data_IF_890564203411
#
_entry.id   IF_890564203411
#
_cell.length_a   1.000
_cell.length_b   1.000
_cell.length_c   1.000
_cell.angle_alpha   90.00
_cell.angle_beta   90.00
_cell.angle_gamma   90.00
#
_symmetry.space_group_name_H-M   'P 1'
#
loop_
_entity.id
_entity.type
_entity.pdbx_description
1 polymer ?
#
# COMPACT_ATOMS: atom_id res chain seq x y z
N UNK A 1 15.48 26.43 7.60
CA UNK A 1 15.67 27.17 6.70
C UNK A 1 14.48 27.27 5.56
N UNK A 2 14.40 27.97 4.95
CA UNK A 2 13.31 27.96 4.02
C UNK A 2 13.54 27.03 2.84
N UNK A 3 12.93 26.12 2.16
CA UNK A 3 12.79 25.88 1.16
C UNK A 3 13.18 26.09 0.03
N UNK A 4 14.12 26.62 -1.27
CA UNK A 4 13.27 26.98 -2.23
C UNK A 4 12.74 26.30 -3.28
N UNK A 5 11.73 27.02 -3.48
CA UNK A 5 10.82 26.63 -4.29
C UNK A 5 11.11 26.53 -6.42
N UNK A 6 10.36 25.99 -6.94
CA UNK A 6 10.44 25.83 -8.35
C UNK A 6 9.30 27.33 -8.25
N UNK A 7 10.06 27.95 -9.76
CA UNK A 7 9.84 28.95 -10.59
C UNK A 7 9.62 28.94 -11.34
N UNK A 8 8.73 29.81 -12.48
CA UNK A 8 8.76 29.83 -14.03
C UNK A 8 10.27 30.01 -14.52
N UNK A 9 10.72 31.00 -13.68
CA UNK A 9 11.96 31.46 -13.83
C UNK A 9 13.21 29.94 -13.94
N UNK A 10 13.07 29.02 -12.86
CA UNK A 10 13.75 27.71 -12.69
C UNK A 10 13.53 26.67 -13.65
N UNK A 11 12.17 26.82 -14.12
CA UNK A 11 11.82 25.67 -14.94
C UNK A 11 12.35 25.86 -16.66
N UNK A 12 12.43 27.71 -16.73
CA UNK A 12 13.04 28.40 -17.89
C UNK A 12 14.39 27.84 -17.87
N UNK A 13 15.11 28.22 -16.88
CA UNK A 13 16.98 27.48 -16.35
C UNK A 13 17.13 25.87 -16.88
N UNK A 14 16.45 24.98 -15.70
CA UNK A 14 15.97 23.98 -16.47
C UNK A 14 16.16 23.18 -17.44
N UNK A 15 15.58 24.17 -18.57
CA UNK A 15 15.09 23.91 -20.28
C UNK A 15 16.77 24.04 -20.65
N UNK A 16 16.88 24.93 -20.50
CA UNK A 16 17.74 25.88 -21.45
C UNK A 16 19.38 24.98 -20.65
N UNK A 17 19.19 24.70 -19.50
CA UNK A 17 20.60 23.88 -19.10
C UNK A 17 20.70 22.21 -19.84
N UNK A 18 19.29 21.62 -19.80
CA UNK A 18 19.23 20.61 -20.28
C UNK A 18 18.81 19.65 -21.20
N UNK A 19 18.35 20.86 -22.00
CA UNK A 19 17.35 20.54 -23.10
C UNK A 19 15.69 20.02 -22.87
N UNK A 20 15.75 19.84 -21.54
CA UNK A 20 14.35 19.21 -21.34
C UNK A 20 13.46 19.74 -20.71
N UNK A 21 11.90 19.38 -21.10
CA UNK A 21 10.69 19.85 -20.77
C UNK A 21 9.74 19.75 -19.73
N UNK A 22 9.26 20.55 -19.30
CA UNK A 22 8.75 19.65 -17.97
C UNK A 22 7.19 20.57 -18.64
N UNK A 23 6.04 19.98 -18.16
CA UNK A 23 4.38 20.00 -18.19
C UNK A 23 4.05 20.75 -17.11
N UNK A 24 3.41 21.80 -18.04
CA UNK A 24 2.69 23.36 -16.87
C UNK A 24 1.41 23.29 -17.25
N UNK A 25 0.76 22.86 -18.05
CA UNK A 25 -0.44 22.93 -18.30
C UNK A 25 -1.49 22.98 -17.47
N UNK A 26 -2.83 23.28 -17.44
CA UNK A 26 -3.67 23.44 -16.27
C UNK A 26 -4.00 21.87 -16.03
N UNK A 27 -4.17 21.18 -17.62
CA UNK A 27 -4.98 20.03 -17.42
C UNK A 27 -3.49 19.47 -16.49
N UNK A 28 -2.17 19.29 -16.82
CA UNK A 28 -1.64 18.26 -16.42
C UNK A 28 -1.27 18.48 -14.85
N UNK A 29 -1.09 19.78 -14.67
CA UNK A 29 -0.89 20.11 -12.67
C UNK A 29 -2.23 19.68 -12.13
N UNK A 30 -3.64 19.83 -12.57
CA UNK A 30 -4.69 19.20 -12.16
C UNK A 30 -4.77 17.89 -11.66
N UNK A 31 -4.14 17.33 -12.62
CA UNK A 31 -4.24 15.55 -12.92
C UNK A 31 -2.89 15.01 -11.63
N UNK A 32 -2.27 15.72 -11.52
CA UNK A 32 -1.10 15.66 -10.84
C UNK A 32 -1.14 16.18 -9.25
N UNK A 33 -2.00 16.42 -9.41
CA UNK A 33 -2.02 17.34 -7.39
C UNK A 33 -3.43 16.56 -6.90
N UNK A 34 -3.76 15.83 -7.46
CA UNK A 34 -4.60 14.48 -6.98
C UNK A 34 -4.03 12.91 -6.14
N UNK A 35 -4.27 12.57 -5.70
CA UNK A 35 -3.96 10.81 -5.46
C UNK A 35 -5.54 10.42 -5.24
N UNK A 36 -5.30 9.05 -5.17
CA UNK A 36 -6.47 7.92 -5.52
C UNK A 36 -7.50 8.34 -3.97
N UNK A 37 -6.54 9.03 -2.95
CA UNK A 37 -7.60 8.96 -1.92
C UNK A 37 -8.34 10.44 -1.78
N UNK A 38 -7.90 11.51 -2.68
CA UNK A 38 -8.30 12.71 -2.96
C UNK A 38 -9.38 13.55 -2.07
N UNK A 39 -8.34 12.82 -0.64
CA UNK A 39 -8.42 14.35 0.86
C UNK A 39 -7.41 15.54 0.54
N UNK A 40 -6.46 14.61 0.34
CA UNK A 40 -5.35 15.43 0.19
C UNK A 40 -5.05 16.22 -1.55
N UNK A 41 -4.89 17.50 -1.06
CA UNK A 41 -4.99 18.13 -3.08
C UNK A 41 -3.38 18.88 -2.90
N UNK A 42 -2.49 18.85 -3.64
CA UNK A 42 -1.62 20.01 -4.02
C UNK A 42 -0.97 19.38 -4.90
N UNK A 43 -1.15 20.80 -5.70
CA UNK A 43 -0.84 21.23 -7.11
C UNK A 43 0.81 21.16 -7.28
N UNK A 44 1.50 20.71 -8.08
CA UNK A 44 2.62 20.65 -8.80
C UNK A 44 3.07 22.02 -9.27
N UNK A 45 3.93 22.56 -9.49
CA UNK A 45 4.39 23.95 -9.86
C UNK A 45 4.68 23.63 -11.40
N UNK A 46 5.49 21.79 -11.80
CA UNK A 46 5.28 21.64 -13.03
C UNK A 46 5.52 20.08 -13.05
N UNK A 47 5.62 19.43 -14.18
CA UNK A 47 6.07 17.55 -14.08
C UNK A 47 6.71 17.10 -14.84
N UNK A 48 7.31 16.92 -14.22
CA UNK A 48 8.49 16.35 -15.63
C UNK A 48 8.23 14.75 -15.88
N UNK A 49 8.56 14.46 -16.78
CA UNK A 49 8.08 12.68 -17.81
C UNK A 49 9.65 12.52 -18.16
N UNK A 50 10.36 11.63 -17.05
CA UNK A 50 11.71 11.25 -17.89
C UNK A 50 11.57 10.17 -18.86
N UNK A 51 12.14 10.32 -19.91
CA UNK A 51 12.13 9.47 -21.09
C UNK A 51 13.48 7.89 -20.57
N UNK A 52 14.50 8.98 -20.13
CA UNK A 52 15.87 7.66 -19.39
C UNK A 52 15.85 7.83 -18.11
N UNK A 53 16.77 7.11 -17.94
CA UNK A 53 17.83 7.22 -16.64
C UNK A 53 18.31 8.37 -16.87
N UNK A 54 18.91 8.56 -17.78
CA UNK A 54 19.93 10.14 -17.97
C UNK A 54 19.12 11.43 -17.92
N UNK A 55 18.13 11.50 -18.33
CA UNK A 55 16.68 12.29 -18.07
C UNK A 55 16.70 12.80 -16.88
N UNK A 56 16.06 11.42 -16.20
CA UNK A 56 15.76 11.53 -14.43
C UNK A 56 17.14 12.26 -13.86
N UNK A 57 18.44 11.58 -13.92
CA UNK A 57 19.69 11.67 -13.65
C UNK A 57 19.92 13.42 -13.75
N UNK A 58 19.56 13.83 -14.94
CA UNK A 58 19.31 15.27 -14.82
C UNK A 58 19.02 15.99 -14.15
N UNK A 59 17.39 15.98 -14.06
CA UNK A 59 16.66 16.60 -13.09
C UNK A 59 17.00 16.23 -12.06
N UNK A 60 17.34 15.24 -11.18
CA UNK A 60 17.78 15.45 -9.89
C UNK A 60 18.75 15.92 -9.25
N UNK A 61 20.15 16.15 -10.22
CA UNK A 61 21.14 17.17 -10.32
C UNK A 61 20.58 18.20 -10.09
N UNK A 62 19.69 19.01 -10.96
CA UNK A 62 19.59 20.21 -11.53
C UNK A 62 18.93 20.36 -9.86
N UNK A 63 17.69 19.45 -9.53
CA UNK A 63 16.77 19.79 -7.92
C UNK A 63 17.76 19.66 -6.87
N UNK A 64 18.88 19.09 -6.71
CA UNK A 64 19.96 18.98 -5.93
C UNK A 64 20.89 20.11 -5.99
N UNK A 65 21.06 20.49 -7.08
CA UNK A 65 21.78 21.68 -6.75
C UNK A 65 21.25 23.42 -6.59
N UNK A 66 19.89 23.25 -7.12
CA UNK A 66 19.37 24.49 -6.53
C UNK A 66 18.08 24.16 -5.30
N UNK A 67 18.91 22.92 -4.42
CA UNK A 67 17.63 22.77 -3.19
C UNK A 67 15.81 22.67 -3.43
N UNK A 68 15.44 22.35 -4.93
CA UNK A 68 14.22 22.15 -4.80
C UNK A 68 13.62 21.34 -4.76
N UNK A 69 12.37 20.92 -4.15
CA UNK A 69 11.52 19.94 -3.89
C UNK A 69 11.28 19.22 -5.21
N UNK A 70 11.42 17.85 -4.97
CA UNK A 70 10.70 16.80 -6.55
C UNK A 70 9.64 16.09 -5.34
N UNK A 71 9.03 15.42 -6.04
CA UNK A 71 7.89 14.38 -5.27
C UNK A 71 8.18 12.98 -6.55
N UNK A 72 8.38 11.73 -6.34
CA UNK A 72 8.41 10.57 -7.23
C UNK A 72 7.12 10.07 -7.41
N UNK A 73 6.55 9.65 -8.72
CA UNK A 73 4.91 9.44 -8.58
C UNK A 73 5.07 8.66 -9.77
N UNK A 74 4.43 7.39 -8.79
CA UNK A 74 3.99 6.02 -9.79
C UNK A 74 2.43 6.71 -10.45
N UNK A 75 1.39 5.08 -9.95
CA UNK A 75 0.20 5.42 -10.69
C UNK A 75 -0.44 6.45 -10.25
N UNK A 76 -0.13 7.22 -9.06
CA UNK A 76 -0.92 7.97 -8.06
C UNK A 76 -1.88 7.32 -7.42
N UNK A 77 -1.89 6.06 -6.70
CA UNK A 77 -2.94 5.55 -6.10
C UNK A 77 -2.91 5.64 -4.79
N UNK A 78 -2.36 6.52 -4.35
CA UNK A 78 -1.41 6.44 -2.68
C UNK A 78 -3.30 7.24 -2.29
N UNK A 79 -3.33 7.41 -0.95
CA UNK A 79 -4.37 7.81 -0.17
C UNK A 79 -3.99 8.96 0.71
N UNK A 80 -2.92 8.99 0.89
CA UNK A 80 -2.58 10.31 2.39
C UNK A 80 -1.58 11.57 1.89
N UNK A 81 -1.64 11.60 0.49
CA UNK A 81 -0.74 12.47 -0.19
C UNK A 81 0.91 12.05 -0.18
N UNK A 82 1.30 10.81 0.06
CA UNK A 82 2.44 10.05 -0.56
C UNK A 82 3.41 10.39 -2.07
N UNK A 83 2.39 10.58 -2.68
CA UNK A 83 2.28 10.97 -4.02
C UNK A 83 2.49 12.30 -4.67
N UNK A 84 1.94 13.14 -3.62
CA UNK A 84 1.91 14.80 -4.00
C UNK A 84 2.79 15.73 -3.65
N UNK A 85 3.19 16.93 -4.32
CA UNK A 85 3.82 17.28 -4.35
C UNK A 85 3.68 18.22 -3.14
N UNK A 86 4.82 18.79 -2.17
CA UNK A 86 5.09 20.14 -1.32
C UNK A 86 4.31 21.25 -1.95
N UNK A 87 3.56 22.38 -1.65
CA UNK A 87 3.55 23.48 -2.16
C UNK A 87 4.74 23.79 -2.64
N UNK A 88 5.24 24.39 -3.98
CA UNK A 88 6.05 25.06 -4.97
C UNK A 88 7.17 23.61 -5.18
N UNK A 89 6.67 22.34 -4.76
CA UNK A 89 7.20 21.38 -5.37
C UNK A 89 7.00 20.94 -7.27
N UNK A 90 7.72 19.99 -7.79
CA UNK A 90 7.71 19.24 -8.61
C UNK A 90 7.37 17.67 -8.61
N UNK A 91 6.22 17.21 -9.49
CA UNK A 91 6.03 16.16 -9.57
C UNK A 91 7.13 15.02 -10.36
N UNK A 92 7.87 14.12 -9.91
CA UNK A 92 8.26 13.27 -11.05
C UNK A 92 7.30 11.94 -11.56
N UNK A 93 6.87 11.96 -12.61
CA UNK A 93 6.15 10.66 -13.50
C UNK A 93 6.96 9.90 -13.40
N UNK A 94 6.71 8.64 -12.81
CA UNK A 94 7.85 7.67 -13.85
C UNK A 94 7.09 6.51 -14.19
N UNK A 95 5.93 6.91 -15.49
CA UNK A 95 5.14 6.18 -16.35
C UNK A 95 5.98 5.72 -17.51
N UNK A 96 7.09 6.02 -17.65
CA UNK A 96 7.75 5.60 -19.00
C UNK A 96 9.01 4.74 -18.64
N UNK A 97 9.22 4.62 -17.22
CA UNK A 97 9.66 3.03 -16.28
C UNK A 97 8.62 2.02 -16.50
N UNK A 98 8.29 1.13 -17.23
CA UNK A 98 6.80 0.85 -17.44
C UNK A 98 7.36 -0.85 -17.90
N UNK A 99 8.02 -1.41 -17.90
CA UNK A 99 8.52 -2.70 -18.81
C UNK A 99 8.61 -3.34 -17.81
N UNK A 100 8.40 -4.71 -18.28
CA UNK A 100 9.28 -5.80 -16.91
C UNK A 100 10.23 -6.07 -18.80
N UNK A 101 11.45 -6.71 -17.31
CA UNK A 101 12.26 -7.04 -18.41
C UNK A 101 12.93 -8.27 -18.44
N UNK A 102 14.03 -8.67 -17.36
CA UNK A 102 14.77 -9.65 -17.91
C UNK A 102 14.37 -11.20 -16.93
N UNK A 103 13.12 -12.08 -17.03
CA UNK A 103 12.83 -13.40 -16.65
C UNK A 103 13.82 -14.31 -16.35
N UNK A 104 14.51 -14.28 -15.09
CA UNK A 104 15.28 -15.76 -14.90
C UNK A 104 14.09 -17.12 -14.35
N UNK A 105 14.76 -17.99 -13.98
CA UNK A 105 13.83 -19.05 -13.03
C UNK A 105 13.55 -18.54 -12.10
N UNK A 106 14.23 -17.53 -10.99
CA UNK A 106 13.97 -17.74 -9.66
C UNK A 106 13.21 -16.51 -9.06
N UNK A 107 14.09 -15.29 -10.40
CA UNK A 107 13.50 -13.89 -10.36
C UNK A 107 13.00 -13.18 -11.80
N UNK A 108 12.07 -11.65 -11.54
CA UNK A 108 12.18 -11.04 -12.65
C UNK A 108 13.05 -9.75 -12.33
N UNK A 109 13.34 -8.96 -13.24
CA UNK A 109 13.93 -7.47 -13.25
C UNK A 109 12.67 -6.73 -13.80
N UNK A 110 12.40 -5.61 -13.41
CA UNK A 110 11.13 -4.97 -13.81
C UNK A 110 11.38 -3.34 -13.89
N UNK A 111 11.29 -2.51 -14.59
CA UNK A 111 11.43 -1.20 -14.36
C UNK A 111 10.30 -0.43 -13.38
N UNK A 112 10.41 0.15 -12.24
CA UNK A 112 9.63 0.92 -11.39
C UNK A 112 8.13 0.88 -11.30
N UNK A 113 7.73 1.38 -12.67
CA UNK A 113 6.20 2.23 -13.23
C UNK A 113 5.48 0.41 -14.05
N UNK A 114 6.25 -0.40 -13.43
CA UNK A 114 5.79 -1.84 -14.33
C UNK A 114 4.57 -2.25 -13.34
N UNK A 115 3.24 -2.10 -13.64
CA UNK A 115 2.42 -2.50 -12.49
C UNK A 115 2.24 -4.08 -12.30
N UNK A 116 1.49 -4.98 -11.42
CA UNK A 116 2.29 -5.66 -10.95
C UNK A 116 1.15 -6.71 -11.72
N UNK A 117 0.25 -6.27 -12.35
CA UNK A 117 -0.55 -7.09 -13.67
C UNK A 117 0.45 -7.50 -14.50
N UNK A 118 1.25 -6.28 -14.98
CA UNK A 118 2.23 -7.05 -16.50
C UNK A 118 2.90 -7.62 -15.81
N UNK A 119 4.03 -7.47 -14.54
CA UNK A 119 4.84 -8.52 -14.00
C UNK A 119 4.45 -9.83 -14.17
N UNK A 120 3.43 -10.41 -13.33
CA UNK A 120 2.74 -11.16 -13.10
C UNK A 120 2.27 -12.00 -14.65
N UNK A 121 1.63 -11.47 -15.66
CA UNK A 121 0.97 -11.90 -16.78
C UNK A 121 2.87 -12.62 -17.15
N UNK A 122 3.33 -11.67 -17.72
CA UNK A 122 5.13 -12.34 -18.05
C UNK A 122 5.88 -13.26 -17.07
N UNK A 123 5.46 -13.16 -15.48
CA UNK A 123 6.14 -14.39 -14.96
C UNK A 123 5.26 -15.80 -15.09
N UNK A 124 4.17 -15.11 -14.88
CA UNK A 124 2.86 -16.51 -15.31
C UNK A 124 3.24 -17.51 -16.64
N UNK A 125 4.06 -16.96 -17.42
CA UNK A 125 4.23 -17.52 -19.03
C UNK A 125 5.47 -18.45 -18.77
N UNK A 126 6.03 -19.01 -17.28
CA UNK A 126 7.14 -19.81 -16.54
C UNK A 126 6.21 -20.35 -15.72
N UNK A 127 5.20 -20.47 -15.15
CA UNK A 127 4.57 -20.84 -14.14
C UNK A 127 5.23 -20.68 -12.99
N UNK A 128 5.29 -19.27 -12.72
CA UNK A 128 6.03 -18.44 -11.86
C UNK A 128 5.08 -17.17 -11.09
N UNK A 129 5.56 -16.69 -9.85
CA UNK A 129 4.63 -15.74 -9.29
C UNK A 129 5.48 -15.19 -8.33
N UNK A 130 5.30 -13.75 -7.76
CA UNK A 130 5.59 -13.45 -6.77
C UNK A 130 5.29 -14.19 -5.18
N UNK A 131 6.15 -14.35 -4.32
CA UNK A 131 5.78 -14.90 -3.17
C UNK A 131 4.22 -13.92 -2.54
N UNK A 132 4.35 -12.83 -2.14
CA UNK A 132 3.71 -12.24 -2.11
C UNK A 132 2.92 -10.53 -3.75
N UNK A 133 1.80 -10.43 -4.00
CA UNK A 133 1.08 -9.73 -4.64
C UNK A 133 0.00 -9.10 -3.98
N UNK A 134 0.48 -7.35 -3.79
CA UNK A 134 -0.53 -6.21 -3.52
C UNK A 134 -2.48 -6.99 -3.90
N UNK A 135 -3.61 -6.65 -3.36
CA UNK A 135 -4.79 -6.62 -3.77
C UNK A 135 -4.76 -6.33 -4.74
N UNK A 136 -4.11 -4.86 -4.89
CA UNK A 136 -4.35 -3.72 -6.44
C UNK A 136 -3.20 -3.88 -7.21
N UNK A 137 -3.26 -4.99 -8.33
CA UNK A 137 -2.47 -5.56 -9.01
C UNK A 137 -2.15 -4.47 -10.39
N UNK A 138 -3.22 -3.01 -10.18
CA UNK A 138 -2.66 -1.93 -11.19
C UNK A 138 -1.30 -0.66 -10.71
N UNK A 139 -1.28 -1.60 -9.45
CA UNK A 139 -0.15 -0.58 -8.69
C UNK A 139 0.98 -0.56 -8.98
N UNK A 140 1.60 0.05 -9.25
CA UNK A 140 2.85 0.11 -9.97
C UNK A 140 4.40 -0.49 -8.73
N UNK A 141 5.06 -1.86 -9.68
CA UNK A 141 5.80 -2.18 -8.59
C UNK A 141 6.78 -0.93 -7.74
N UNK A 142 7.62 -0.25 -7.89
CA UNK A 142 8.36 0.92 -7.33
C UNK A 142 7.48 2.08 -5.95
N UNK A 143 5.79 1.82 -6.75
CA UNK A 143 5.43 2.45 -5.78
C UNK A 143 4.87 1.52 -4.53
N UNK A 144 4.47 0.03 -4.41
CA UNK A 144 4.20 -0.70 -3.53
C UNK A 144 5.63 -1.05 -2.59
N UNK A 145 6.86 -1.20 -3.60
CA UNK A 145 8.20 -0.96 -2.77
C UNK A 145 8.51 0.15 -1.75
N UNK A 146 8.30 1.26 -2.13
CA UNK A 146 8.28 2.10 -1.46
C UNK A 146 7.14 3.07 -0.19
N UNK A 147 6.26 2.35 -0.31
CA UNK A 147 5.09 1.84 0.77
C UNK A 147 5.44 0.70 1.56
N UNK A 148 5.87 -0.57 0.94
CA UNK A 148 5.61 -1.66 1.66
C UNK A 148 4.40 -2.54 1.08
N UNK A 149 4.12 -3.50 1.18
CA UNK A 149 3.02 -4.80 0.21
C UNK A 149 3.00 -5.75 1.08
N UNK A 150 1.69 -5.81 1.20
CA UNK A 150 1.39 -7.31 1.50
C UNK A 150 -0.01 -8.03 0.68
N UNK A 151 -0.71 -9.14 1.24
CA UNK A 151 -1.48 -9.47 0.37
C UNK A 151 -2.07 -10.59 0.85
N UNK A 152 -3.12 -11.59 0.17
CA UNK A 152 -3.43 -12.51 0.79
C UNK A 152 -2.57 -14.09 0.89
N UNK A 153 -1.17 -13.96 0.95
CA UNK A 153 -0.21 -14.81 1.26
C UNK A 153 0.40 -14.59 1.87
N UNK A 154 0.55 -13.21 2.62
CA UNK A 154 1.11 -12.37 4.10
C UNK A 154 1.02 -13.28 5.28
N UNK A 155 0.28 -13.95 5.32
CA UNK A 155 0.60 -14.60 6.51
C UNK A 155 1.05 -16.04 6.45
N UNK A 156 1.61 -16.43 5.20
CA UNK A 156 2.84 -17.17 4.88
C UNK A 156 3.80 -16.92 4.95
N UNK A 157 4.08 -15.69 4.24
CA UNK A 157 5.15 -14.86 3.35
C UNK A 157 5.81 -13.84 4.23
N UNK A 158 5.26 -13.02 5.01
CA UNK A 158 5.08 -12.13 5.18
C UNK A 158 4.21 -11.05 4.10
N UNK A 159 5.95 -9.96 4.17
CA UNK A 159 5.54 -8.57 3.00
C UNK A 159 6.51 -8.73 2.18
N UNK A 160 5.52 -8.20 1.07
CA UNK A 160 6.42 -7.83 -0.36
C UNK A 160 7.92 -7.42 -0.26
N UNK A 161 8.14 -6.84 0.36
CA UNK A 161 9.56 -5.97 0.63
C UNK A 161 10.54 -7.20 0.75
N UNK A 162 10.34 -7.92 1.45
CA UNK A 162 10.56 -9.59 1.73
C UNK A 162 11.73 -9.99 0.59
N UNK A 163 10.75 -10.09 -0.32
CA UNK A 163 10.89 -10.49 -1.64
C UNK A 163 12.07 -9.86 -2.90
N UNK A 164 12.46 -8.83 -2.62
CA UNK A 164 12.68 -7.83 -3.74
C UNK A 164 14.38 -8.22 -3.14
N UNK A 165 15.72 -8.84 -4.06
CA UNK A 165 16.68 -9.22 -4.43
C UNK A 165 17.95 -8.18 -4.52
N UNK A 166 17.29 -6.78 -5.62
CA UNK A 166 17.94 -5.78 -5.73
C UNK A 166 17.39 -4.71 -6.23
N UNK A 167 17.98 -3.62 -6.44
CA UNK A 167 17.02 -1.99 -6.67
C UNK A 167 18.00 -1.60 -7.89
N UNK A 168 17.78 -1.03 -8.25
CA UNK A 168 18.72 -0.04 -9.23
C UNK A 168 17.88 1.50 -8.72
N UNK A 169 18.60 2.36 -8.25
CA UNK A 169 18.29 3.44 -7.44
C UNK A 169 19.32 4.44 -7.97
N UNK A 170 18.25 6.06 -8.37
CA UNK A 170 18.90 7.01 -8.18
C UNK A 170 19.00 8.00 -7.43
N UNK A 171 19.79 8.48 -5.96
CA UNK A 171 19.86 8.76 -4.67
C UNK A 171 19.57 10.51 -5.18
N UNK A 172 19.35 11.42 -4.13
CA UNK A 172 19.29 12.69 -4.44
C UNK A 172 20.32 13.18 -4.39
N UNK A 173 21.62 12.60 -5.07
CA UNK A 173 22.95 13.54 -5.22
C UNK A 173 23.34 12.60 -6.88
N UNK A 174 21.99 12.25 -7.41
CA UNK A 174 21.83 12.13 -8.92
C UNK A 174 23.00 10.88 -9.27
N UNK A 175 23.45 9.99 -8.19
CA UNK A 175 24.35 8.90 -8.17
C UNK A 175 23.25 7.94 -8.95
N UNK A 176 23.49 6.92 -9.74
CA UNK A 176 22.84 5.42 -10.36
C UNK A 176 23.96 4.55 -9.57
N UNK A 177 22.69 3.43 -8.88
CA UNK A 177 23.49 2.47 -8.45
C UNK A 177 22.59 1.18 -8.05
N UNK A 178 23.43 -0.06 -8.50
CA UNK A 178 22.53 -1.08 -8.41
C UNK A 178 22.98 -1.75 -6.66
N UNK A 179 21.80 -2.07 -5.94
CA UNK A 179 21.58 -2.10 -4.63
C UNK A 179 21.05 -3.72 -4.34
N UNK A 180 21.20 -4.12 -3.49
CA UNK A 180 21.30 -5.16 -2.60
C UNK A 180 20.92 -5.64 -1.16
N UNK A 181 20.48 -6.70 -0.94
CA UNK A 181 19.91 -6.71 0.62
C UNK A 181 20.97 -5.97 2.09
N UNK A 182 22.54 -6.06 1.77
CA UNK A 182 23.57 -5.49 2.61
C UNK A 182 23.78 -4.13 2.54
N UNK A 183 22.92 -3.42 1.56
CA UNK A 183 23.09 -2.20 1.17
C UNK A 183 22.52 -1.53 2.01
N UNK A 184 23.03 0.04 2.94
CA UNK A 184 21.86 0.42 3.62
C UNK A 184 20.99 1.72 2.52
N UNK A 185 21.12 1.89 1.09
CA UNK A 185 20.37 2.82 0.09
C UNK A 185 18.68 1.57 -0.13
N UNK A 186 19.72 0.21 -0.02
CA UNK A 186 18.37 -1.15 -0.38
C UNK A 186 17.84 -0.79 0.99
N UNK A 187 18.07 -0.97 1.86
CA UNK A 187 16.86 -0.60 3.00
C UNK A 187 15.96 0.31 3.38
N UNK A 188 17.00 1.50 2.68
CA UNK A 188 16.24 2.85 3.41
C UNK A 188 15.14 3.25 1.66
N UNK A 189 15.24 2.46 0.75
CA UNK A 189 14.46 2.62 -0.12
C UNK A 189 13.05 1.42 -0.03
N UNK A 190 13.16 0.54 0.74
CA UNK A 190 11.94 -0.28 0.84
C UNK A 190 11.20 0.60 2.03
N UNK A 191 9.77 0.64 2.02
CA UNK A 191 8.99 1.49 2.78
C UNK A 191 9.38 2.80 2.92
N UNK A 192 10.25 3.44 2.66
CA UNK A 192 10.90 4.44 2.55
C UNK A 192 10.13 5.78 1.85
N UNK A 193 9.17 5.58 1.27
CA UNK A 193 8.19 6.12 0.86
C UNK A 193 8.40 7.70 -0.44
N UNK A 194 9.73 6.94 -1.16
CA UNK A 194 10.68 7.75 -2.10
C UNK A 194 11.56 8.89 -1.73
N UNK A 195 11.87 9.06 -0.31
CA UNK A 195 12.21 9.93 0.33
C UNK A 195 14.34 9.57 0.14
N UNK A 196 14.61 9.01 0.13
CA UNK A 196 15.68 8.79 -0.15
C UNK A 196 16.48 7.75 -1.68
N UNK A 197 15.81 8.06 -2.36
CA UNK A 197 16.27 8.10 -3.94
C UNK A 197 14.72 7.38 -4.73
N UNK A 198 15.23 7.75 -6.26
CA UNK A 198 14.15 7.40 -7.45
C UNK A 198 14.30 5.66 -8.07
N UNK A 199 13.42 4.61 -7.47
CA UNK A 199 13.51 3.60 -8.25
C UNK A 199 13.32 3.81 -8.91
N UNK A 200 14.30 2.89 -9.94
CA UNK A 200 14.13 3.22 -11.56
C UNK A 200 13.56 1.79 -11.92
N UNK A 201 14.05 0.59 -11.22
CA UNK A 201 14.08 -1.26 -11.68
C UNK A 201 14.12 -1.61 -9.88
N UNK A 202 13.56 -3.01 -10.02
CA UNK A 202 13.82 -4.01 -9.18
C UNK A 202 13.74 -4.93 -9.46
N UNK A 203 14.38 -5.82 -8.85
CA UNK A 203 14.59 -7.52 -8.54
C UNK A 203 13.34 -8.14 -7.99
N UNK A 204 12.65 -8.77 -8.76
CA UNK A 204 11.73 -9.57 -7.68
C UNK A 204 11.79 -10.73 -7.93
N UNK A 205 11.72 -11.59 -6.75
CA UNK A 205 11.66 -13.00 -6.77
C UNK A 205 10.62 -13.63 -6.71
N UNK A 206 10.70 -14.63 -7.59
CA UNK A 206 9.51 -15.71 -7.78
C UNK A 206 9.18 -17.05 -7.28
N UNK A 207 8.49 -17.65 -7.46
CA UNK A 207 8.17 -19.38 -6.67
C UNK A 207 7.43 -19.93 -7.81
N UNK A 208 7.37 -20.77 -7.72
CA UNK A 208 6.33 -22.28 -8.77
C UNK A 208 4.80 -21.79 -8.18
N UNK A 209 4.21 -21.81 -8.98
CA UNK A 209 2.44 -21.82 -8.68
C UNK A 209 2.00 -23.01 -9.13
N UNK A 210 0.60 -23.37 -9.08
CA UNK A 210 -0.21 -24.28 -9.57
C UNK A 210 -1.20 -24.00 -10.91
N UNK A 211 -1.25 -24.20 -12.14
CA UNK A 211 -2.25 -23.25 -12.87
C UNK A 211 -3.35 -23.35 -12.45
N UNK A 212 -3.93 -23.73 -11.29
CA UNK A 212 -5.27 -23.74 -10.78
C UNK A 212 -5.98 -23.50 -9.60
N UNK A 213 -6.66 -22.79 -9.19
CA UNK A 213 -7.02 -22.03 -7.72
C UNK A 213 -8.35 -22.70 -7.12
N UNK A 214 -8.67 -22.81 -6.09
CA UNK A 214 -9.67 -23.38 -5.69
C UNK A 214 -9.93 -22.52 -4.31
N UNK A 215 -11.43 -21.70 -4.68
CA UNK A 215 -11.62 -20.61 -3.14
C UNK A 215 -12.90 -21.56 -2.30
N UNK A 216 -12.91 -21.34 -1.58
CA UNK A 216 -14.14 -21.82 -0.10
C UNK A 216 -14.16 -20.52 0.31
N UNK A 217 -15.42 -20.11 0.06
CA UNK A 217 -15.83 -19.00 0.72
C UNK A 217 -17.27 -19.12 2.39
N UNK A 218 -16.74 -19.01 2.88
CA UNK A 218 -16.83 -19.73 4.99
C UNK A 218 -17.45 -18.34 5.68
N UNK A 219 -18.42 -18.44 6.17
CA UNK A 219 -18.68 -17.43 6.80
C UNK A 219 -19.68 -17.78 8.23
N UNK A 220 -18.63 -16.77 9.30
CA UNK A 220 -18.86 -17.14 10.62
C UNK A 220 -19.83 -16.40 11.68
N UNK A 221 -20.49 -16.28 12.51
CA UNK A 221 -21.72 -15.96 13.34
C UNK A 221 -20.63 -15.68 14.69
N UNK A 222 -19.47 -16.30 14.92
CA UNK A 222 -18.89 -16.25 15.98
C UNK A 222 -17.23 -15.75 15.69
N UNK A 223 -16.82 -14.63 16.05
CA UNK A 223 -15.42 -14.42 15.90
C UNK A 223 -14.18 -15.08 16.29
N UNK A 224 -14.34 -15.78 17.51
CA UNK A 224 -13.73 -16.26 17.75
C UNK A 224 -13.02 -17.62 17.42
N UNK A 225 -14.60 -18.20 16.95
CA UNK A 225 -14.88 -19.39 16.08
C UNK A 225 -13.65 -19.15 14.81
N UNK A 226 -14.14 -18.09 14.10
CA UNK A 226 -13.24 -17.56 13.00
C UNK A 226 -11.84 -17.23 12.97
N UNK A 227 -11.49 -16.98 14.09
CA UNK A 227 -9.86 -16.50 14.33
C UNK A 227 -9.33 -18.27 14.39
N UNK A 228 -10.30 -18.89 14.97
CA UNK A 228 -9.49 -20.37 15.68
C UNK A 228 -9.26 -20.90 14.18
N UNK A 229 -10.46 -21.05 13.34
CA UNK A 229 -10.24 -21.77 11.89
C UNK A 229 -9.27 -21.13 11.04
N UNK A 230 -9.56 -19.80 11.30
CA UNK A 230 -8.16 -19.31 10.56
C UNK A 230 -6.19 -19.88 10.47
N UNK A 231 -6.45 -19.57 11.74
CA UNK A 231 -4.96 -20.71 12.19
C UNK A 231 -5.12 -21.75 12.12
N UNK A 232 -6.04 -22.65 12.18
CA UNK A 232 -5.75 -24.01 12.75
C UNK A 232 -5.76 -24.07 10.81
N UNK A 233 -5.76 -23.92 9.95
CA UNK A 233 -5.73 -23.79 8.82
C UNK A 233 -4.83 -23.36 7.52
N UNK A 234 -4.23 -22.97 8.42
CA UNK A 234 -3.24 -22.01 7.85
C UNK A 234 -2.07 -22.52 7.05
N UNK A 235 -1.50 -24.08 7.67
CA UNK A 235 -0.73 -24.50 6.96
C UNK A 235 -1.09 -25.44 5.76
N UNK A 236 -2.39 -25.70 5.70
CA UNK A 236 -2.90 -26.70 4.53
C UNK A 236 -3.64 -25.69 3.06
N UNK A 237 -3.40 -23.96 3.34
CA UNK A 237 -4.10 -23.13 2.63
C UNK A 237 -2.63 -22.20 1.74
N UNK A 238 -2.72 -21.92 0.46
CA UNK A 238 -1.93 -20.89 -0.22
C UNK A 238 -1.73 -19.47 -0.14
N UNK A 239 -3.30 -18.82 0.32
CA UNK A 239 -4.07 -17.64 0.16
C UNK A 239 -5.35 -17.73 1.45
N UNK A 240 -5.27 -16.78 2.14
CA UNK A 240 -6.42 -16.56 3.46
C UNK A 240 -6.82 -15.02 3.26
N UNK A 241 -7.90 -14.55 3.58
CA UNK A 241 -8.41 -13.14 3.38
C UNK A 241 -9.98 -13.16 4.61
N UNK A 242 -9.46 -12.59 4.97
CA UNK A 242 -10.48 -12.44 6.25
C UNK A 242 -11.16 -11.14 6.61
N UNK A 243 -12.42 -11.20 6.37
CA UNK A 243 -13.41 -9.92 6.00
C UNK A 243 -14.67 -9.86 7.30
N UNK A 244 -14.84 -8.51 8.13
CA UNK A 244 -16.06 -8.32 8.49
C UNK A 244 -17.28 -7.68 7.82
N UNK A 245 -18.26 -7.91 7.61
CA UNK A 245 -19.57 -7.42 7.17
C UNK A 245 -20.12 -7.17 7.91
N UNK A 246 -20.80 -5.83 7.92
CA UNK A 246 -22.34 -5.58 8.45
C UNK A 246 -23.33 -6.58 7.98
N UNK A 247 -24.16 -7.36 8.39
CA UNK A 247 -24.61 -8.08 7.96
C UNK A 247 -26.83 -7.38 8.33
N UNK A 248 -27.30 -7.50 9.09
CA UNK A 248 -28.30 -7.23 9.71
C UNK A 248 -28.27 -6.18 10.67
N UNK A 249 -29.13 -5.22 10.50
CA UNK A 249 -29.66 -3.94 11.13
C UNK A 249 -30.69 -3.81 11.33
N UNK A 250 -30.91 -3.02 12.69
CA UNK A 250 -32.12 -3.09 13.55
C UNK A 250 -31.92 -1.65 14.33
N UNK A 251 -32.83 -1.56 15.55
CA UNK A 251 -32.92 -0.06 16.28
C UNK A 251 -32.92 -1.31 17.70
N UNK A 252 -31.62 -1.38 18.21
CA UNK A 252 -31.64 -1.78 19.44
C UNK A 252 -32.26 -0.66 20.79
N UNK A 253 -32.90 -1.14 22.13
CA UNK A 253 -33.62 -0.42 23.74
C UNK A 253 -32.76 -0.61 24.24
N UNK A 254 -31.56 0.55 24.40
CA UNK A 254 -30.87 0.52 25.18
C UNK A 254 -31.08 2.15 26.65
N UNK A 255 -30.97 1.92 27.58
CA UNK A 255 -31.41 3.05 28.62
C UNK A 255 -32.64 3.90 28.27
N UNK A 256 -33.47 3.26 27.65
CA UNK A 256 -35.10 3.63 26.87
C UNK A 256 -34.75 4.69 25.85
N UNK A 257 -33.45 4.29 25.61
CA UNK A 257 -33.52 5.28 23.85
C UNK A 257 -33.22 4.28 22.91
N UNK A 258 -33.39 4.07 21.55
CA UNK A 258 -33.44 3.62 20.72
C UNK A 258 -31.79 3.82 19.54
N UNK A 259 -31.32 2.51 19.47
CA UNK A 259 -29.85 3.01 19.19
C UNK A 259 -29.80 1.82 17.82
N UNK A 260 -29.36 2.93 17.03
CA UNK A 260 -29.00 1.70 15.63
C UNK A 260 -28.25 0.30 16.48
N UNK A 261 -28.15 -0.52 15.55
CA UNK A 261 -27.44 -1.92 15.73
C UNK A 261 -27.42 -2.43 14.32
N UNK A 262 -26.17 -3.27 14.48
CA UNK A 262 -25.49 -4.28 13.77
C UNK A 262 -25.32 -5.40 13.77
N UNK A 263 -25.65 -6.36 13.59
CA UNK A 263 -25.27 -7.92 13.73
C UNK A 263 -23.94 -8.31 12.72
N UNK A 264 -22.73 -8.46 12.87
CA UNK A 264 -21.71 -8.53 12.36
C UNK A 264 -21.30 -9.88 11.59
N UNK A 265 -20.89 -10.21 10.60
CA UNK A 265 -20.72 -11.62 10.11
C UNK A 265 -19.53 -11.40 9.58
N UNK A 266 -18.36 -13.08 9.84
CA UNK A 266 -16.96 -12.96 9.80
C UNK A 266 -17.40 -13.68 8.29
N UNK A 267 -16.08 -13.16 7.28
CA UNK A 267 -15.96 -14.20 6.24
C UNK A 267 -14.52 -14.70 6.55
N UNK A 268 -14.26 -15.92 5.55
CA UNK A 268 -13.21 -16.54 5.85
C UNK A 268 -12.76 -17.01 4.20
N UNK A 269 -11.94 -16.76 3.42
CA UNK A 269 -12.19 -17.10 2.21
C UNK A 269 -10.22 -17.75 2.07
N UNK A 270 -10.62 -18.86 1.96
CA UNK A 270 -9.30 -20.19 2.26
C UNK A 270 -9.08 -20.60 0.43
N UNK A 271 -7.72 -19.93 -0.10
CA UNK A 271 -7.65 -20.66 -1.87
C UNK A 271 -6.24 -21.74 -1.16
N UNK A 272 -6.45 -22.78 -2.48
CA UNK A 272 -5.60 -23.83 -2.68
C UNK A 272 -5.40 -23.90 -4.29
N UNK A 273 -3.88 -23.70 -4.08
CA UNK A 273 -3.28 -24.25 -5.92
C UNK A 273 -3.62 -25.37 -5.75
N UNK A 274 -3.10 -26.09 -6.95
CA UNK A 274 -3.77 -26.98 -7.30
C UNK A 274 -3.72 -27.64 -9.05
N UNK A 275 -3.02 -28.61 -9.41
CA UNK A 275 -3.10 -29.02 -10.62
C UNK A 275 -4.30 -29.96 -10.82
N UNK A 276 -4.05 -31.05 -10.35
CA UNK A 276 -5.28 -32.08 -10.35
C UNK A 276 -5.99 -32.49 -9.39
N UNK A 277 -5.83 -31.94 -8.10
CA UNK A 277 -6.50 -32.71 -6.74
C UNK A 277 -6.27 -31.79 -5.89
N UNK A 278 -7.43 -31.56 -4.94
CA UNK A 278 -7.55 -30.34 -3.87
C UNK A 278 -7.97 -31.44 -2.87
N UNK A 279 -7.34 -31.40 -1.94
CA UNK A 279 -7.27 -32.01 -0.47
C UNK A 279 -8.79 -31.25 -0.13
N UNK A 280 -9.81 -31.94 1.07
CA UNK A 280 -10.99 -31.26 1.94
C UNK A 280 -10.12 -31.01 3.27
N UNK A 281 -10.53 -29.66 2.92
CA UNK A 281 -10.39 -28.80 3.65
C UNK A 281 -11.50 -28.77 5.32
N UNK A 282 -12.71 -28.44 4.32
CA UNK A 282 -13.71 -28.41 4.93
C UNK A 282 -14.50 -29.03 6.80
N UNK A 283 -13.82 -30.60 6.26
CA UNK A 283 -14.07 -31.32 7.35
C UNK A 283 -13.15 -30.67 8.54
N UNK A 284 -12.29 -29.83 8.85
CA UNK A 284 -11.52 -29.57 9.94
C UNK A 284 -12.09 -28.09 10.54
N UNK A 285 -13.11 -27.56 10.29
CA UNK A 285 -13.45 -26.26 9.92
C UNK A 285 -14.84 -26.40 10.46
N UNK A 286 -15.20 -25.12 10.76
CA UNK A 286 -16.58 -25.23 11.60
C UNK A 286 -17.17 -23.55 11.58
N UNK A 287 -17.31 -23.44 9.88
CA UNK A 287 -18.02 -22.30 9.79
C UNK A 287 -19.83 -22.06 10.18
N UNK A 288 -20.45 -21.43 10.29
CA UNK A 288 -21.70 -21.15 10.28
C UNK A 288 -22.34 -21.65 8.96
N UNK A 289 -21.85 -21.17 7.76
CA UNK A 289 -21.93 -21.54 6.53
C UNK A 289 -21.17 -21.72 5.35
N UNK A 290 -21.30 -22.49 4.11
CA UNK A 290 -20.08 -22.33 3.42
C UNK A 290 -21.30 -21.56 1.73
N UNK A 291 -20.85 -20.34 1.78
CA UNK A 291 -21.77 -19.45 0.79
C UNK A 291 -21.57 -19.80 -0.58
N UNK A 292 -20.03 -20.13 -1.17
CA UNK A 292 -19.19 -20.54 -2.33
C UNK A 292 -18.11 -21.49 -2.24
N UNK A 293 -18.00 -22.02 -3.54
CA UNK A 293 -17.16 -22.60 -3.83
C UNK A 293 -16.93 -23.04 -4.90
N UNK A 294 -15.62 -22.11 -5.92
CA UNK A 294 -15.09 -21.95 -6.57
C UNK A 294 -13.65 -21.59 -6.73
N UNK A 295 -13.61 -22.56 -8.32
CA UNK A 295 -12.34 -23.09 -9.34
C UNK A 295 -11.87 -22.25 -10.31
N UNK A 296 -10.74 -21.68 -10.30
CA UNK A 296 -10.67 -20.68 -11.64
C UNK A 296 -9.35 -20.98 -12.20
N UNK A 297 -8.69 -20.21 -13.13
CA UNK A 297 -7.13 -20.18 -13.37
C UNK A 297 -6.53 -19.51 -11.97
N UNK A 298 -4.99 -19.68 -12.28
CA UNK A 298 -4.12 -18.93 -11.27
C UNK A 298 -3.76 -17.15 -11.65
N UNK A 299 -3.92 -17.29 -12.72
CA UNK A 299 -4.01 -15.76 -13.34
C UNK A 299 -5.71 -14.73 -12.87
N UNK A 300 -6.80 -15.58 -13.14
CA UNK A 300 -7.75 -15.33 -12.78
C UNK A 300 -8.07 -14.72 -11.16
N UNK A 301 -7.91 -15.57 -10.30
CA UNK A 301 -7.14 -15.57 -9.64
C UNK A 301 -6.30 -14.72 -8.54
N UNK A 302 -5.36 -14.66 -9.07
CA UNK A 302 -4.69 -13.40 -8.85
C UNK A 302 -5.20 -11.20 -9.23
N UNK A 303 -6.56 -11.68 -10.20
CA UNK A 303 -6.90 -10.39 -10.86
C UNK A 303 -7.96 -10.11 -10.07
N UNK A 304 -8.37 -11.32 -8.88
CA UNK A 304 -9.96 -11.12 -8.76
C UNK A 304 -10.41 -9.79 -7.77
N UNK A 305 -9.13 -8.91 -7.50
CA UNK A 305 -9.86 -7.66 -6.72
C UNK A 305 -10.05 -6.88 -7.70
N UNK A 306 -9.01 -6.37 -9.36
CA UNK A 306 -9.53 -5.39 -10.68
C UNK A 306 -11.01 -5.34 -10.71
N UNK A 307 -11.63 -5.89 -10.43
CA UNK A 307 -13.38 -5.79 -10.69
C UNK A 307 -13.99 -5.40 -10.06
N UNK A 308 -13.17 -5.22 -8.63
CA UNK A 308 -13.76 -4.02 -7.09
C UNK A 308 -13.41 -2.63 -8.03
N UNK A 309 -11.97 -2.37 -8.33
CA UNK A 309 -11.78 -1.07 -8.91
C UNK A 309 -12.11 -0.70 -10.26
N UNK A 310 -12.35 -1.72 -11.19
CA UNK A 310 -13.49 -1.14 -12.39
C UNK A 310 -15.00 -0.81 -12.30
N UNK A 311 -15.57 -1.25 -11.06
CA UNK A 311 -16.85 -1.11 -10.48
C UNK A 311 -17.09 0.10 -9.82
N UNK A 312 -15.88 0.54 -8.98
CA UNK A 312 -15.82 1.65 -8.51
C UNK A 312 -15.62 2.89 -9.29
N UNK A 313 -14.88 2.68 -10.99
CA UNK A 313 -15.07 3.84 -11.66
C UNK A 313 -16.05 3.97 -12.68
N UNK A 314 -16.95 2.86 -12.63
CA UNK A 314 -18.67 2.21 -13.45
C UNK A 314 -19.44 3.04 -13.00
N UNK A 315 -19.57 3.12 -11.12
CA UNK A 315 -20.01 3.62 -10.41
C UNK A 315 -20.32 4.77 -9.97
N UNK A 316 -18.83 6.12 -10.44
CA UNK A 316 -18.80 7.09 -9.88
C UNK A 316 -18.09 7.59 -8.53
N UNK A 317 -18.14 5.88 -7.99
CA UNK A 317 -17.71 5.80 -6.70
C UNK A 317 -15.70 6.19 -6.51
N UNK A 318 -15.20 6.11 -8.19
CA UNK A 318 -13.76 6.22 -8.15
C UNK A 318 -13.42 7.74 -7.54
N UNK A 319 -14.96 8.60 -7.66
CA UNK A 319 -14.37 9.90 -8.00
C UNK A 319 -14.85 10.58 -6.08
N UNK A 320 -14.98 10.08 -5.70
CA UNK A 320 -15.32 10.36 -4.00
C UNK A 320 -14.11 10.17 -3.40
N UNK A 321 -14.42 10.42 -2.03
CA UNK A 321 -13.13 10.48 -0.81
C UNK A 321 -12.82 8.59 -0.34
N UNK A 322 -11.72 8.59 -0.35
CA UNK A 322 -10.64 6.95 -0.05
C UNK A 322 -10.30 7.26 0.90
N UNK A 323 -10.36 7.55 2.22
CA UNK A 323 -9.51 7.77 3.73
C UNK A 323 -9.74 6.28 4.45
N UNK A 324 -9.01 5.38 3.16
CA UNK A 324 -8.74 3.89 3.88
C UNK A 324 -8.03 4.17 5.03
N UNK A 325 -8.11 3.31 5.98
CA UNK A 325 -7.41 3.42 7.33
C UNK A 325 -6.77 1.73 7.04
N UNK A 326 -5.26 1.85 8.05
CA UNK A 326 -4.75 0.46 7.69
C UNK A 326 -3.44 0.70 8.90
N UNK A 327 -3.60 -0.58 9.59
CA UNK A 327 -2.90 -0.04 10.63
C UNK A 327 -2.68 -2.14 11.14
N UNK A 328 -1.11 -1.94 11.26
CA UNK A 328 -0.64 -3.47 11.99
C UNK A 328 -0.99 -3.83 13.18
N UNK A 329 -0.93 -4.42 13.59
CA UNK A 329 -1.82 -4.71 15.19
C UNK A 329 -0.99 -6.42 15.75
N UNK A 330 -0.77 -6.02 16.91
CA UNK A 330 -0.87 -7.60 17.53
C UNK A 330 -1.87 -7.88 17.28
N UNK A 331 -1.83 -9.14 17.28
CA UNK A 331 -3.23 -10.20 16.90
C UNK A 331 -4.08 -10.14 18.32
N UNK A 332 -3.47 -10.81 19.57
CA UNK A 332 -4.39 -10.76 20.42
C UNK A 332 -5.11 -9.25 20.53
N UNK A 333 -4.00 -8.06 20.54
CA UNK A 333 -4.94 -6.77 20.41
C UNK A 333 -6.29 -6.53 19.69
N UNK A 334 -6.25 -6.89 18.40
CA UNK A 334 -7.34 -7.11 17.73
C UNK A 334 -8.46 -8.09 18.34
N UNK A 335 -8.00 -9.23 18.51
CA UNK A 335 -9.16 -10.36 19.05
C UNK A 335 -9.39 -9.98 20.04
N UNK A 336 -9.06 -9.24 20.99
CA UNK A 336 -9.58 -8.73 22.17
C UNK A 336 -10.32 -7.27 21.99
N UNK A 337 -10.28 -6.21 21.20
CA UNK A 337 -11.03 -5.03 20.49
C UNK A 337 -12.02 -5.23 19.33
N UNK A 338 -12.35 -6.14 18.58
CA UNK A 338 -12.48 -6.40 17.42
C UNK A 338 -14.31 -5.93 17.34
N UNK A 339 -14.58 -6.77 18.37
CA UNK A 339 -16.42 -6.50 18.06
C UNK A 339 -16.69 -4.74 19.12
N UNK A 340 -16.05 -4.36 19.68
CA UNK A 340 -15.74 -2.64 20.37
C UNK A 340 -15.29 -2.04 18.80
N UNK A 341 -14.23 -2.05 17.99
CA UNK A 341 -14.32 -1.50 17.26
C UNK A 341 -15.19 -1.54 15.86
N UNK A 342 -15.86 -2.88 15.42
CA UNK A 342 -16.92 -2.60 14.79
C UNK A 342 -18.31 -2.14 15.41
N UNK A 343 -18.30 -1.96 16.70
CA UNK A 343 -19.46 -1.14 16.99
C UNK A 343 -19.59 0.01 16.95
N UNK A 344 -18.39 1.14 17.23
CA UNK A 344 -17.94 2.59 16.84
C UNK A 344 -18.21 2.53 15.63
N UNK A 345 -17.59 1.90 14.81
CA UNK A 345 -17.29 2.22 13.17
C UNK A 345 -18.81 2.69 12.73
N UNK A 346 -18.70 4.00 12.10
CA UNK A 346 -20.17 4.07 11.25
C UNK A 346 -20.27 3.54 10.07
N UNK A 347 -21.66 2.20 9.89
CA UNK A 347 -21.49 1.43 8.98
C UNK A 347 -21.32 1.91 7.56
N UNK A 348 -21.55 3.28 7.29
CA UNK A 348 -21.16 4.10 6.28
C UNK A 348 -19.97 3.94 5.34
N UNK A 349 -19.29 3.85 6.48
CA UNK A 349 -17.78 4.18 6.41
C UNK A 349 -16.92 2.88 6.73
N UNK A 350 -17.61 1.62 7.51
CA UNK A 350 -16.97 0.41 7.52
C UNK A 350 -17.63 -0.59 6.10
N UNK A 351 -18.23 -0.37 5.53
CA UNK A 351 -18.83 -1.11 4.38
C UNK A 351 -18.51 -2.40 4.43
N UNK A 352 -16.55 -2.40 4.61
CA UNK A 352 -15.53 -3.20 4.03
C UNK A 352 -15.08 -3.17 4.98
N UNK A 353 -14.56 -4.12 6.14
CA UNK A 353 -13.10 -4.53 7.04
C UNK A 353 -12.53 -5.59 6.79
N UNK A 354 -11.22 -5.25 6.47
CA UNK A 354 -10.42 -6.21 6.44
C UNK A 354 -9.23 -6.90 7.52
N UNK A 355 -9.09 -7.53 7.57
CA UNK A 355 -8.20 -8.25 8.91
C UNK A 355 -7.25 -8.99 7.93
N UNK A 356 -5.89 -8.85 7.55
CA UNK A 356 -4.75 -9.99 7.18
C UNK A 356 -3.75 -10.38 8.19
N UNK A 357 -3.80 -11.79 8.59
CA UNK A 357 -3.05 -11.81 9.04
C UNK A 357 -1.25 -12.50 8.44
N UNK A 358 -0.34 -11.94 9.18
CA UNK A 358 1.31 -11.39 8.61
C UNK A 358 1.97 -12.37 9.31
N UNK A 359 2.81 -13.09 8.38
CA UNK A 359 4.09 -13.69 9.05
C UNK A 359 5.18 -12.72 9.14
N UNK A 360 5.59 -12.33 10.59
CA UNK A 360 6.84 -11.08 11.06
C UNK A 360 8.18 -12.05 10.24
N UNK A 361 8.10 -10.78 9.66
CA UNK A 361 9.37 -10.16 8.89
C UNK A 361 9.97 -8.90 8.57
N UNK A 362 11.04 -8.66 8.32
CA UNK A 362 12.14 -7.17 8.53
C UNK A 362 12.19 -6.76 7.37
N UNK A 363 11.63 -5.44 6.50
CA UNK A 363 11.88 -5.81 5.20
C UNK A 363 12.13 -3.80 5.68
N UNK A 364 13.24 -2.90 5.46
CA UNK A 364 13.28 -1.57 5.07
C UNK A 364 12.71 -0.99 6.51
N UNK A 365 11.72 0.46 6.22
CA UNK A 365 11.50 1.00 7.33
C UNK A 365 10.03 0.65 7.09
N UNK A 366 9.41 -0.31 6.95
CA UNK A 366 7.98 -1.34 6.95
C UNK A 366 8.12 -1.90 8.65
N UNK A 367 7.53 -0.99 9.55
CA UNK A 367 6.94 -0.57 10.65
C UNK A 367 5.66 -1.20 10.96
N UNK A 368 6.28 -2.71 11.81
CA UNK A 368 5.39 -3.79 12.11
C UNK A 368 5.24 -3.85 13.99
N UNK A 369 3.92 -4.36 15.00
CA UNK A 369 4.40 -4.70 16.21
C UNK A 369 5.17 -5.03 16.58
N UNK A 370 6.26 -5.10 17.81
CA UNK A 370 7.04 -6.60 18.55
C UNK A 370 5.99 -7.41 18.59
N UNK A 371 5.54 -7.88 17.85
CA UNK A 371 4.50 -9.63 18.48
C UNK A 371 4.83 -10.28 17.28
N UNK A 372 4.51 -11.99 18.02
CA UNK A 372 5.05 -12.84 17.23
C UNK A 372 3.90 -13.36 16.03
N UNK A 373 2.31 -12.53 16.27
CA UNK A 373 1.91 -13.03 15.56
C UNK A 373 1.09 -11.14 15.65
N UNK A 374 0.80 -10.77 14.03
CA UNK A 374 0.38 -9.86 13.97
C UNK A 374 -0.75 -10.12 12.53
N UNK A 375 -1.74 -9.01 12.90
CA UNK A 375 -2.53 -8.93 11.88
C UNK A 375 -2.45 -7.30 11.43
N UNK A 376 -3.18 -7.27 9.86
CA UNK A 376 -2.86 -5.92 9.69
C UNK A 376 -4.76 -5.52 9.52
N UNK A 377 -5.44 -4.34 10.10
CA UNK A 377 -6.57 -4.08 10.17
C UNK A 377 -6.96 -2.82 9.09
N UNK A 378 -7.54 -3.09 8.48
CA UNK A 378 -8.29 -2.24 7.36
C UNK A 378 -9.26 -1.79 7.13
N UNK A 379 -9.78 -0.98 6.96
CA UNK A 379 -11.32 -0.33 5.99
C UNK A 379 -10.78 0.77 5.15
N UNK A 380 -11.22 -0.74 4.33
CA UNK A 380 -11.27 -0.32 2.61
C UNK A 380 -12.72 0.07 1.65
N UNK A 381 -13.15 1.34 2.33
CA UNK A 381 -14.35 1.93 1.65
C UNK A 381 -14.18 2.29 0.59
N UNK A 382 -15.31 1.81 -0.42
CA UNK A 382 -15.56 2.21 -1.73
C UNK A 382 -15.57 3.49 -2.36
N UNK A 383 -16.28 4.40 -1.61
CA UNK A 383 -16.22 5.67 -1.97
C UNK A 383 -16.89 6.74 -0.53
N UNK A 384 -16.26 7.41 -0.25
CA UNK A 384 -17.04 8.36 0.86
C UNK A 384 -17.33 9.38 0.10
N UNK A 385 -19.11 9.81 0.02
CA UNK A 385 -19.36 11.03 -0.08
C UNK A 385 -18.86 12.39 0.86
N UNK A 386 -18.32 13.61 0.09
CA UNK A 386 -17.82 14.77 0.67
C UNK A 386 -18.55 14.98 1.81
N UNK A 387 -19.80 14.90 2.19
CA UNK A 387 -20.47 15.08 2.88
C UNK A 387 -20.69 14.68 4.35
N UNK A 388 -20.10 12.93 4.01
CA UNK A 388 -19.81 12.14 5.72
C UNK A 388 -18.25 12.30 5.72
N UNK A 389 -17.62 13.01 5.02
CA UNK A 389 -15.74 13.02 5.48
C UNK A 389 -15.95 13.54 6.78
N UNK A 390 -16.25 14.63 7.79
CA UNK A 390 -16.13 14.36 8.60
C UNK A 390 -16.07 13.66 10.04
N UNK A 391 -17.29 12.72 9.44
CA UNK A 391 -17.69 11.40 10.31
C UNK A 391 -16.51 10.66 10.04
N UNK A 392 -15.96 10.18 9.15
CA UNK A 392 -14.89 9.06 8.70
C UNK A 392 -13.62 9.39 9.36
N UNK A 393 -13.16 10.57 9.12
CA UNK A 393 -11.78 11.48 9.87
C UNK A 393 -11.82 10.87 11.71
N UNK A 394 -13.18 11.61 11.76
CA UNK A 394 -13.52 10.74 13.39
C UNK A 394 -13.20 9.41 13.45
N UNK A 395 -13.75 8.99 13.03
CA UNK A 395 -13.70 7.22 12.86
C UNK A 395 -11.96 6.98 13.13
N UNK A 396 -11.51 7.53 12.34
CA UNK A 396 -9.85 7.39 12.28
C UNK A 396 -9.19 7.45 13.21
N UNK A 397 -10.05 8.94 13.55
CA UNK A 397 -9.24 9.36 15.07
C UNK A 397 -9.45 8.10 16.12
N UNK A 398 -10.71 8.00 16.66
CA UNK A 398 -11.13 7.30 17.26
C UNK A 398 -10.24 5.19 17.02
N UNK A 399 -9.91 4.81 16.05
CA UNK A 399 -9.24 3.71 15.53
C UNK A 399 -7.75 4.10 16.23
N UNK A 400 -7.10 5.26 16.21
CA UNK A 400 -5.69 5.50 16.34
C UNK A 400 -5.61 5.64 17.60
N UNK A 401 -6.71 5.66 18.43
CA UNK A 401 -6.53 5.74 20.08
C UNK A 401 -6.87 4.41 20.61
N UNK A 402 -7.19 3.45 19.87
CA UNK A 402 -7.79 2.36 20.14
C UNK A 402 -6.48 1.62 19.87
N UNK A 403 -5.97 1.41 18.73
CA UNK A 403 -4.63 0.83 17.94
C UNK A 403 -3.40 1.25 18.37
N UNK A 404 -2.77 2.71 18.17
CA UNK A 404 -1.97 3.04 18.28
C UNK A 404 -1.06 2.84 19.97
N UNK A 405 -2.24 2.85 20.76
CA UNK A 405 -1.88 2.63 22.43
C UNK A 405 -1.48 1.28 23.13
N UNK A 406 -1.99 0.57 21.87
CA UNK A 406 -1.54 -0.62 22.16
C UNK A 406 -0.66 -1.86 21.01
N UNK A 407 0.46 -0.80 20.92
CA UNK A 407 1.51 -1.36 20.09
C UNK A 407 1.16 -1.41 18.80
N UNK A 408 0.08 -0.61 17.97
CA UNK A 408 -0.24 -0.60 17.01
C UNK A 408 0.58 -0.05 15.83
N UNK A 409 0.72 -0.18 14.33
CA UNK A 409 1.65 0.92 13.68
C UNK A 409 1.01 0.94 12.68
N UNK A 410 0.87 1.75 12.12
CA UNK A 410 -0.21 2.37 10.96
C UNK A 410 0.82 2.07 9.87
N UNK A 411 0.16 1.79 8.56
CA UNK A 411 0.44 1.57 7.34
C UNK A 411 0.98 2.64 6.48
N UNK A 412 1.90 2.90 6.08
CA UNK A 412 1.85 4.15 5.30
C UNK A 412 1.38 4.17 3.87
N UNK A 413 1.30 2.89 3.34
CA UNK A 413 -0.46 3.19 2.21
C UNK A 413 -1.09 4.07 2.47
N UNK A 414 -1.50 4.04 3.94
CA UNK A 414 -3.29 4.64 4.00
C UNK A 414 -3.28 6.12 4.33
N UNK A 415 -4.73 6.62 5.00
CA UNK A 415 -4.42 7.72 5.48
C UNK A 415 -4.49 8.42 6.36
N UNK A 416 -3.57 8.58 6.72
CA UNK A 416 -3.06 8.66 7.91
C UNK A 416 -3.54 10.09 9.20
N UNK A 417 -4.27 10.64 8.61
CA UNK A 417 -4.91 12.00 9.40
C UNK A 417 -4.47 13.28 8.54
N UNK A 418 -5.37 14.41 8.98
CA UNK A 418 -4.99 15.71 8.33
C UNK A 418 -4.13 16.26 9.00
N UNK A 419 -3.77 16.06 10.48
CA UNK A 419 -2.81 16.55 10.65
C UNK A 419 -1.87 15.76 11.41
N UNK A 420 -0.80 15.51 11.99
CA UNK A 420 0.06 14.36 12.43
C UNK A 420 0.70 15.05 13.43
N UNK A 421 1.08 14.53 15.01
CA UNK A 421 1.53 15.18 16.25
C UNK A 421 2.95 15.73 15.83
N UNK A 422 3.70 16.55 16.25
CA UNK A 422 5.03 16.66 16.33
C UNK A 422 5.56 15.38 16.09
N UNK A 423 5.73 14.47 17.30
CA UNK A 423 6.24 13.23 17.83
C UNK A 423 5.79 12.43 17.22
N UNK A 424 5.15 11.71 16.23
CA UNK A 424 4.22 11.01 15.02
C UNK A 424 5.52 10.47 14.67
N UNK A 425 6.53 10.60 14.04
CA UNK A 425 7.22 10.33 12.76
C UNK A 425 8.30 9.50 14.42
N UNK A 426 8.91 10.14 15.17
CA UNK A 426 9.24 9.60 16.16
C UNK A 426 9.04 8.28 16.41
N UNK A 427 7.73 8.07 17.05
CA UNK A 427 6.72 7.09 17.59
C UNK A 427 6.30 6.18 16.69
N UNK A 428 6.49 6.56 15.68
CA UNK A 428 5.85 5.43 14.47
C UNK A 428 7.11 4.95 14.23
N UNK A 429 8.83 5.44 13.91
CA UNK A 429 9.91 4.38 13.47
C UNK A 429 10.90 3.99 15.02
N UNK A 430 10.34 4.84 15.81
CA UNK A 430 11.28 4.23 17.25
C UNK A 430 12.17 4.43 17.07
N UNK A 431 13.23 3.05 17.42
CA UNK A 431 14.92 2.94 17.38
C UNK A 431 15.02 3.01 16.17
N UNK A 432 14.55 2.59 14.75
CA UNK A 432 14.71 3.28 13.49
C UNK A 432 14.80 4.74 13.77
N UNK A 433 13.88 5.83 14.04
CA UNK A 433 14.18 7.26 13.71
C UNK A 433 15.37 7.67 13.56
N UNK A 434 16.48 7.27 14.24
CA UNK A 434 17.94 8.08 14.35
C UNK A 434 18.28 7.77 13.06
N UNK A 435 18.51 5.91 12.21
CA UNK A 435 18.74 5.78 11.39
C UNK A 435 18.17 6.07 10.13
N UNK A 436 16.78 6.64 10.00
CA UNK A 436 15.83 7.30 9.00
C UNK A 436 16.47 8.82 8.41
N UNK A 437 16.83 9.43 9.84
CA UNK A 437 17.29 10.96 9.97
C UNK A 437 18.52 11.00 9.10
N UNK A 438 19.89 10.09 9.77
CA UNK A 438 21.21 9.74 8.88
C UNK A 438 21.29 9.03 7.46
N UNK A 439 20.50 8.26 7.31
CA UNK A 439 20.30 7.48 5.83
C UNK A 439 19.61 8.77 5.20
N UNK A 440 18.34 9.62 5.41
CA UNK A 440 18.12 10.75 4.72
C UNK A 440 19.09 12.03 4.28
N UNK A 441 19.57 12.25 5.64
CA UNK A 441 21.27 13.11 5.22
C UNK A 441 22.25 12.68 4.30
N UNK A 442 22.69 11.39 4.53
CA UNK A 442 23.40 10.67 3.51
C UNK A 442 23.27 10.65 1.73
N UNK A 443 21.61 10.33 1.80
CA UNK A 443 21.42 9.76 0.35
C UNK A 443 20.77 10.84 -0.05
N UNK A 444 20.06 12.00 0.59
CA UNK A 444 19.50 13.14 -0.12
C UNK A 444 19.51 14.29 0.99
N UNK A 445 21.29 14.64 1.42
CA UNK A 445 22.14 15.73 1.85
C UNK A 445 20.92 16.94 1.89
N UNK A 446 20.22 17.81 0.25
CA UNK A 446 19.96 18.84 -0.41
C UNK A 446 18.23 18.63 0.53
N UNK A 447 17.63 17.72 0.91
CA UNK A 447 16.22 17.26 1.35
C UNK A 447 15.62 17.19 -0.02
N UNK A 448 15.74 17.24 -1.15
CA UNK A 448 15.11 16.98 -1.95
C UNK A 448 13.40 16.31 -2.52
N UNK A 449 13.99 15.72 -2.29
CA UNK A 449 12.92 14.60 -2.41
C UNK A 449 12.05 14.40 -0.75
N UNK A 450 10.78 14.89 -1.31
CA UNK A 450 9.55 15.51 -0.37
C UNK A 450 8.16 14.69 -0.80
N UNK A 451 7.23 14.93 0.04
CA UNK A 451 6.23 14.88 -0.10
C UNK A 451 5.07 15.23 0.26
N UNK A 452 3.30 15.53 0.45
CA UNK A 452 2.77 15.91 1.14
C UNK A 452 1.99 15.25 3.03
N UNK A 453 3.19 13.85 3.00
CA UNK A 453 2.42 13.18 3.66
C UNK A 453 3.72 13.45 5.13
N UNK A 454 4.75 13.83 4.47
CA UNK A 454 6.02 14.13 5.34
C UNK A 454 6.60 15.78 5.49
N UNK A 455 6.49 16.18 6.85
CA UNK A 455 7.25 17.49 6.86
C UNK A 455 8.71 16.97 7.72
N UNK A 456 9.08 16.04 7.77
CA UNK A 456 10.63 15.83 8.52
C UNK A 456 11.78 16.21 7.40
#
# INVERSE_FOLDING_TARGET
MSQNQWSLEKIKQYKEETGQALLSDEQSLVLFGQDFGKIIQSEPVAVAVPQSIESLQLLILFANQYHLPVTIRGNGLSQGGQSLPVPGGLTISMQSFNKPLDLSEDFIWVEANTSWKNLLEKSLLSNKAPYVLPYNCNLSVGGVLSAGGIGASSFKYGVINAYVLALEVIDGLGRKQIVEKNSPLFQACLSGQGRFGAITKACIQLRSVQPRVKTFFLVYADQNQWFEDAYKIQDKVDYMELFCSPSIQGAGLKEGKRIPMAHWLYGLHLSVEYDQHVEDILGQLKPWNVLNIQEESILSYFLRHNSRFDMMQLTGQWDLLHPWYECFVPTSVLTGLLSQLLEELPLHYASLVHVVPIAKQKAGFMMLPDSDSICEFMILNPGVPYSLEESCLKAIENLDKHLLQNDGKRYLSGFLGAELPEDYWLKHFGEKYDSWIRLKKQYDPAGIFSSMLHHI
#
